data_IF_567509738335
#
_entry.id   IF_567509738335
#
_cell.length_a   1.000
_cell.length_b   1.000
_cell.length_c   1.000
_cell.angle_alpha   90.00
_cell.angle_beta   90.00
_cell.angle_gamma   90.00
#
_symmetry.space_group_name_H-M   'P 1'
#
loop_
_entity.id
_entity.type
_entity.pdbx_description
1 polymer ?
#
# COMPACT_ATOMS: atom_id res chain seq x y z
N UNK A 1 -13.72 -18.99 8.45
CA UNK A 1 -13.40 -17.87 7.26
C UNK A 1 -12.64 -18.63 6.24
N UNK A 2 -13.42 -18.69 5.21
CA UNK A 2 -12.38 -19.65 4.09
C UNK A 2 -11.42 -18.82 3.66
N UNK A 3 -9.80 -19.79 3.90
CA UNK A 3 -8.86 -18.89 3.34
C UNK A 3 -9.06 -19.61 2.18
N UNK A 4 -8.70 -18.48 1.14
CA UNK A 4 -8.52 -18.67 -0.23
C UNK A 4 -7.01 -18.02 -0.28
N UNK A 5 -6.12 -19.40 -0.78
CA UNK A 5 -4.50 -19.49 -0.82
C UNK A 5 -4.28 -18.16 -1.85
N UNK A 6 -5.03 -17.79 -2.48
CA UNK A 6 -4.50 -16.80 -3.52
C UNK A 6 -4.71 -15.26 -2.82
N UNK A 7 -4.79 -14.55 -2.10
CA UNK A 7 -4.99 -13.53 -1.40
C UNK A 7 -3.65 -13.34 -0.54
N UNK A 8 -2.82 -12.07 -0.92
CA UNK A 8 -1.96 -11.43 -0.55
C UNK A 8 -1.96 -10.08 -0.01
N UNK A 9 -2.35 -9.84 1.42
CA UNK A 9 -2.28 -8.85 2.37
C UNK A 9 -0.98 -8.28 2.78
N UNK A 10 -0.70 -6.95 2.49
CA UNK A 10 0.28 -6.13 2.36
C UNK A 10 -0.01 -5.48 3.84
N UNK A 11 0.50 -5.35 4.84
CA UNK A 11 0.08 -4.01 5.87
C UNK A 11 1.49 -3.08 6.28
N UNK A 12 1.51 -1.99 6.32
CA UNK A 12 2.61 -0.99 6.45
C UNK A 12 2.60 -0.39 7.25
N UNK A 13 3.16 -0.69 8.64
CA UNK A 13 3.50 0.28 9.83
C UNK A 13 4.47 1.13 10.03
N UNK A 14 4.57 2.30 10.17
CA UNK A 14 5.50 3.31 10.52
C UNK A 14 4.91 4.10 11.01
N UNK A 15 5.98 5.19 12.01
CA UNK A 15 5.81 6.42 12.49
C UNK A 15 5.05 7.26 11.49
N UNK A 16 5.28 7.09 10.17
CA UNK A 16 4.56 8.39 9.05
C UNK A 16 4.83 9.41 9.22
N UNK A 17 5.95 9.59 9.86
CA UNK A 17 6.17 11.48 10.04
C UNK A 17 7.21 11.85 8.97
N UNK A 18 8.14 10.56 8.47
CA UNK A 18 9.24 10.62 7.74
C UNK A 18 9.34 10.39 6.24
N UNK A 19 8.71 9.47 6.05
CA UNK A 19 8.45 8.50 4.97
C UNK A 19 7.64 8.87 3.77
N UNK A 20 7.42 10.30 3.62
CA UNK A 20 6.66 10.93 2.65
C UNK A 20 7.13 10.31 1.19
N UNK A 21 8.25 10.32 0.92
CA UNK A 21 9.06 10.02 -0.81
C UNK A 21 8.85 8.80 -0.87
N UNK A 22 9.74 7.59 0.14
CA UNK A 22 9.68 6.34 0.50
C UNK A 22 7.92 5.74 0.07
N UNK A 23 7.33 6.82 0.24
CA UNK A 23 5.79 6.07 0.38
C UNK A 23 5.08 6.71 -0.99
N UNK A 24 5.60 7.69 -1.63
CA UNK A 24 5.14 7.52 -2.87
C UNK A 24 5.71 6.77 -3.57
N UNK A 25 7.28 6.76 -3.26
CA UNK A 25 7.54 5.73 -4.71
C UNK A 25 6.73 4.51 -4.22
N UNK A 26 6.76 4.04 -3.17
CA UNK A 26 5.69 2.73 -2.66
C UNK A 26 4.28 2.34 -4.19
N UNK A 27 3.43 3.63 -3.63
CA UNK A 27 2.16 3.88 -4.61
C UNK A 27 2.51 4.16 -6.16
N UNK A 28 3.49 4.89 -6.07
CA UNK A 28 3.66 5.53 -7.76
C UNK A 28 4.65 4.17 -8.65
N UNK A 29 5.61 3.41 -7.80
CA UNK A 29 5.98 2.37 -8.54
C UNK A 29 6.25 0.95 -8.12
N UNK A 30 6.27 0.84 -6.97
CA UNK A 30 6.39 -0.96 -6.71
C UNK A 30 4.72 -1.38 -6.36
N UNK A 31 3.93 -0.55 -5.44
CA UNK A 31 2.58 -1.29 -5.84
C UNK A 31 1.81 -1.42 -7.16
N UNK A 32 2.15 -0.93 -7.98
CA UNK A 32 1.53 -1.33 -9.46
C UNK A 32 2.57 -2.74 -10.07
N UNK A 33 3.67 -2.37 -9.83
CA UNK A 33 4.36 -3.87 -10.31
C UNK A 33 4.02 -5.20 -9.81
N UNK A 34 3.75 -4.96 -8.56
CA UNK A 34 3.85 -6.05 -7.34
C UNK A 34 1.98 -6.35 -8.05
N UNK A 35 1.23 -5.22 -8.19
CA UNK A 35 -0.23 -5.61 -8.62
C UNK A 35 -0.39 -6.87 -10.14
N UNK A 36 0.72 -6.31 -10.98
CA UNK A 36 0.39 -6.87 -12.41
C UNK A 36 1.04 -8.47 -12.03
N UNK A 37 2.54 -8.73 -11.04
CA UNK A 37 2.71 -9.36 -11.00
C UNK A 37 2.03 -10.66 -10.19
N UNK A 38 1.04 -10.25 -9.37
CA UNK A 38 0.35 -10.76 -8.57
C UNK A 38 -1.04 -11.28 -9.87
N UNK A 39 -1.72 -10.56 -10.34
CA UNK A 39 -2.79 -11.11 -11.31
C UNK A 39 -2.27 -11.78 -12.24
N UNK A 40 -0.90 -11.65 -12.67
CA UNK A 40 -1.12 -12.90 -13.73
C UNK A 40 -0.82 -14.47 -12.59
N UNK A 41 -0.29 -14.27 -11.85
CA UNK A 41 -0.62 -15.47 -10.46
C UNK A 41 -1.64 -15.95 -10.40
N UNK A 42 -2.60 -14.84 -10.92
CA UNK A 42 -3.72 -15.24 -10.63
C UNK A 42 -4.01 -14.90 -8.97
N UNK A 43 -3.11 -14.34 -8.42
CA UNK A 43 -3.85 -13.76 -6.63
C UNK A 43 -3.73 -12.37 -6.81
N UNK A 44 -4.76 -11.76 -5.77
CA UNK A 44 -5.42 -10.69 -5.49
C UNK A 44 -4.40 -10.09 -4.69
N UNK A 45 -3.60 -9.02 -5.18
CA UNK A 45 -2.78 -8.48 -4.38
C UNK A 45 -3.38 -6.85 -3.43
N UNK A 46 -3.86 -7.04 -1.84
CA UNK A 46 -4.12 -5.89 -0.96
C UNK A 46 -2.93 -5.26 -0.30
N UNK A 47 -2.74 -3.74 -0.32
CA UNK A 47 -2.13 -3.03 0.02
C UNK A 47 -3.17 -2.20 1.49
N UNK A 48 -3.18 -2.61 2.78
CA UNK A 48 -3.80 -2.13 3.45
C UNK A 48 -2.76 -0.75 4.14
N UNK A 49 -3.06 -0.24 3.63
CA UNK A 49 -2.26 1.28 4.00
C UNK A 49 -2.89 1.98 5.95
N UNK A 50 -2.43 1.56 6.98
CA UNK A 50 -3.18 2.51 8.18
C UNK A 50 -3.39 3.93 7.97
N UNK A 51 -3.45 4.30 6.66
CA UNK A 51 -4.27 5.82 7.05
C UNK A 51 -5.10 5.90 7.50
N UNK A 52 -5.42 5.51 8.96
CA UNK A 52 -6.86 6.13 9.27
C UNK A 52 -6.45 7.09 9.79
N UNK A 53 -6.87 8.70 9.61
CA UNK A 53 -7.05 9.87 9.99
C UNK A 53 -5.73 10.99 9.83
N UNK A 54 -4.41 10.22 8.58
CA UNK A 54 -4.58 11.63 7.91
C UNK A 54 -4.71 12.28 6.51
N UNK A 55 -5.81 12.77 6.46
CA UNK A 55 -6.63 13.59 5.69
C UNK A 55 -7.05 14.80 5.84
N UNK A 56 -5.98 15.25 7.10
CA UNK A 56 -6.41 17.22 7.17
C UNK A 56 -5.29 17.93 8.02
N UNK A 57 -3.53 17.22 8.35
CA UNK A 57 -3.11 17.79 8.64
C UNK A 57 -1.41 18.27 7.73
N UNK A 58 -1.63 17.73 6.17
CA UNK A 58 -0.40 17.61 5.38
C UNK A 58 -0.52 18.03 4.59
N UNK A 59 -2.25 18.87 4.12
CA UNK A 59 -2.15 19.58 2.91
C UNK A 59 -1.50 21.60 2.23
N UNK A 60 -0.34 21.40 3.26
CA UNK A 60 0.94 22.79 3.38
C UNK A 60 2.17 22.44 2.62
N UNK A 61 2.10 21.72 1.74
CA UNK A 61 3.25 21.64 0.85
C UNK A 61 2.82 21.81 -0.52
N UNK A 62 2.62 22.54 -0.98
CA UNK A 62 3.05 22.25 -3.01
C UNK A 62 3.09 21.21 -3.27
#
# INVERSE_FOLDING_TARGET
>A
MKHNHNDLHLFISSTFRDIGEEREHLVKKSFPEIHVLCRERGVTFTEVNLRWGLTSLDDRAI
#
